data_IF_629185092178
#
_entry.id   IF_629185092178
#
_cell.length_a   1.000
_cell.length_b   1.000
_cell.length_c   1.000
_cell.angle_alpha   90.00
_cell.angle_beta   90.00
_cell.angle_gamma   90.00
#
_symmetry.space_group_name_H-M   'P 1'
#
loop_
_entity.id
_entity.type
_entity.pdbx_description
1 polymer ?
#
# COMPACT_ATOMS: atom_id res chain seq x y z
N UNK A 1 -63.77 -21.10 -25.55
CA UNK A 1 -63.66 -19.99 -27.14
C UNK A 1 -65.27 -19.32 -26.68
N UNK A 2 -64.44 -18.17 -27.66
CA UNK A 2 -64.88 -16.94 -27.79
C UNK A 2 -64.37 -15.73 -26.66
N UNK A 3 -64.02 -14.40 -26.54
CA UNK A 3 -63.27 -13.87 -27.83
C UNK A 3 -63.07 -12.46 -26.98
N UNK A 4 -61.70 -11.91 -27.98
CA UNK A 4 -61.21 -10.55 -27.81
C UNK A 4 -62.03 -9.55 -28.52
N UNK A 5 -61.99 -8.40 -27.65
CA UNK A 5 -61.67 -6.86 -28.67
C UNK A 5 -61.84 -5.94 -27.47
N UNK A 6 -60.03 -5.52 -27.71
CA UNK A 6 -59.87 -4.08 -27.70
C UNK A 6 -60.69 -3.09 -28.29
N UNK A 7 -61.08 -1.95 -28.35
CA UNK A 7 -60.80 -0.37 -28.54
C UNK A 7 -61.21 0.29 -27.22
N UNK A 8 -60.08 1.33 -27.23
CA UNK A 8 -60.07 2.67 -27.29
C UNK A 8 -60.92 3.68 -26.55
N UNK A 9 -60.21 4.63 -25.80
CA UNK A 9 -60.53 6.48 -25.56
C UNK A 9 -60.03 7.04 -24.38
N UNK A 10 -59.16 7.39 -24.31
CA UNK A 10 -58.89 9.04 -24.20
C UNK A 10 -58.83 9.20 -22.58
N UNK A 11 -57.33 9.45 -22.02
CA UNK A 11 -57.48 10.49 -20.41
C UNK A 11 -56.57 10.40 -19.97
N UNK A 12 -55.33 11.06 -20.25
CA UNK A 12 -54.72 12.46 -19.72
C UNK A 12 -53.59 11.74 -18.22
N UNK A 13 -52.39 11.94 -18.43
CA UNK A 13 -51.66 12.81 -17.07
C UNK A 13 -50.77 11.63 -15.83
N UNK A 14 -49.49 11.00 -16.11
CA UNK A 14 -48.38 11.39 -15.62
C UNK A 14 -47.50 11.22 -15.49
N UNK A 15 -46.44 11.71 -15.94
CA UNK A 15 -44.83 11.08 -15.27
C UNK A 15 -44.12 10.66 -16.69
N UNK A 16 -43.05 11.73 -16.52
CA UNK A 16 -41.87 11.46 -17.20
C UNK A 16 -41.00 9.94 -16.69
N UNK A 17 -40.77 9.62 -18.44
CA UNK A 17 -39.54 8.73 -17.85
C UNK A 17 -38.04 9.03 -17.95
N UNK A 18 -37.56 10.13 -16.79
CA UNK A 18 -36.26 9.96 -16.40
C UNK A 18 -35.19 8.60 -16.34
N UNK A 19 -34.22 8.59 -16.98
CA UNK A 19 -32.92 7.64 -17.42
C UNK A 19 -32.56 7.03 -16.07
N UNK A 20 -32.32 6.14 -15.49
CA UNK A 20 -31.50 5.37 -15.01
C UNK A 20 -30.08 6.19 -14.94
N UNK A 21 -29.83 7.16 -14.35
CA UNK A 21 -28.12 7.57 -14.05
C UNK A 21 -28.21 6.62 -12.60
N UNK A 22 -26.25 5.91 -12.98
CA UNK A 22 -25.81 5.24 -12.28
C UNK A 22 -25.73 5.93 -10.46
N UNK A 23 -25.77 5.46 -9.90
CA UNK A 23 -25.53 6.23 -8.28
C UNK A 23 -24.17 6.05 -8.38
N UNK A 24 -24.05 7.20 -7.88
CA UNK A 24 -22.09 7.05 -7.47
C UNK A 24 -22.09 6.41 -6.39
N UNK A 25 -20.87 5.58 -5.80
CA UNK A 25 -20.81 4.97 -5.25
C UNK A 25 -21.07 5.77 -3.42
N UNK A 26 -21.47 5.81 -2.60
CA UNK A 26 -21.78 7.30 -1.97
C UNK A 26 -20.50 6.65 -0.21
N UNK A 27 -19.99 7.94 -0.43
CA UNK A 27 -18.80 8.12 0.79
C UNK A 27 -19.23 7.54 1.72
N UNK A 28 -18.98 6.87 2.79
CA UNK A 28 -19.35 6.61 4.13
C UNK A 28 -18.24 7.33 5.08
N UNK A 29 -18.91 7.57 6.58
CA UNK A 29 -17.52 7.34 7.43
C UNK A 29 -17.59 6.48 8.22
N UNK A 30 -16.29 5.87 8.31
CA UNK A 30 -15.67 4.64 9.23
C UNK A 30 -15.13 5.22 10.64
N UNK A 31 -15.97 5.05 12.25
CA UNK A 31 -15.71 5.02 13.22
C UNK A 31 -15.91 3.60 14.29
N UNK A 32 -14.73 3.96 15.12
CA UNK A 32 -14.91 3.22 16.09
C UNK A 32 -15.09 1.34 15.65
N UNK A 33 -15.90 0.54 15.57
CA UNK A 33 -16.43 -0.81 15.77
C UNK A 33 -16.17 -0.88 13.93
N UNK A 34 -16.68 0.29 13.36
CA UNK A 34 -17.42 0.33 11.83
C UNK A 34 -16.46 0.09 10.85
N UNK A 35 -15.30 1.31 11.72
CA UNK A 35 -13.97 1.05 11.04
C UNK A 35 -13.36 -0.17 10.99
N UNK A 36 -12.87 -0.63 12.10
CA UNK A 36 -12.60 -2.02 11.95
C UNK A 36 -13.06 -3.19 11.31
N UNK A 37 -14.46 -3.03 11.13
CA UNK A 37 -14.93 -3.48 10.69
C UNK A 37 -14.60 -4.09 8.99
N UNK A 38 -14.90 -2.95 8.58
CA UNK A 38 -14.67 -2.24 7.47
C UNK A 38 -13.33 -2.22 7.11
N UNK A 39 -11.88 -2.34 7.71
CA UNK A 39 -10.88 -2.77 7.81
C UNK A 39 -10.67 -4.25 7.52
N UNK A 40 -11.29 -5.18 8.10
CA UNK A 40 -11.24 -7.01 8.90
C UNK A 40 -11.50 -7.17 7.20
N UNK A 41 -13.04 -6.43 6.82
CA UNK A 41 -14.05 -6.88 5.57
C UNK A 41 -12.88 -6.57 3.96
N UNK A 42 -11.90 -5.62 4.10
CA UNK A 42 -10.74 -5.21 3.02
C UNK A 42 -9.79 -5.73 3.33
N UNK A 43 -9.36 -5.83 4.62
CA UNK A 43 -8.08 -6.58 4.20
C UNK A 43 -8.18 -8.01 4.91
N UNK A 44 -8.75 -8.98 5.16
CA UNK A 44 -8.84 -10.09 4.85
C UNK A 44 -9.64 -10.70 3.45
N UNK A 45 -9.37 -11.07 2.71
CA UNK A 45 -9.55 -11.58 0.98
C UNK A 45 -8.26 -12.36 1.81
N UNK A 46 -8.39 -13.66 2.16
CA UNK A 46 -7.24 -14.63 2.28
C UNK A 46 -6.08 -14.32 2.72
N UNK A 47 -5.08 -14.93 3.77
CA UNK A 47 -5.30 -16.28 4.80
C UNK A 47 -5.20 -16.05 5.92
N UNK A 48 -5.27 -16.95 6.69
CA UNK A 48 -5.19 -17.62 8.07
C UNK A 48 -4.12 -18.50 8.61
N UNK A 49 -3.81 -18.69 9.69
CA UNK A 49 -2.49 -19.31 10.23
C UNK A 49 -1.63 -18.41 9.76
N UNK A 50 -0.64 -18.69 10.95
CA UNK A 50 0.24 -19.87 11.46
C UNK A 50 0.85 -19.44 13.08
N UNK A 51 0.16 -19.67 14.61
CA UNK A 51 0.53 -19.45 15.83
C UNK A 51 1.68 -20.67 16.61
N UNK A 52 2.88 -20.21 16.56
CA UNK A 52 3.92 -21.22 16.70
C UNK A 52 4.73 -20.66 18.08
N UNK A 53 4.43 -21.39 19.26
CA UNK A 53 5.15 -21.05 20.46
C UNK A 53 6.68 -21.52 20.14
N UNK A 54 8.04 -21.06 20.97
CA UNK A 54 9.21 -21.99 20.80
C UNK A 54 9.62 -21.82 22.83
N UNK A 55 10.40 -23.25 22.91
CA UNK A 55 11.01 -23.32 24.23
C UNK A 55 12.20 -22.70 24.65
N UNK A 56 12.67 -23.03 26.41
CA UNK A 56 13.48 -22.12 26.41
C UNK A 56 14.67 -22.58 27.11
N UNK A 57 16.00 -22.57 26.84
CA UNK A 57 17.08 -22.85 27.32
C UNK A 57 18.28 -22.01 27.44
N UNK A 58 18.12 -20.81 26.89
CA UNK A 58 19.87 -19.85 26.89
C UNK A 58 19.46 -18.32 27.65
N UNK A 59 19.12 -18.51 28.47
CA UNK A 59 18.25 -17.20 29.20
C UNK A 59 18.74 -16.28 30.24
N UNK A 60 19.94 -16.06 30.65
CA UNK A 60 20.18 -15.55 31.62
C UNK A 60 21.11 -14.17 31.52
N UNK A 61 22.12 -14.19 30.51
CA UNK A 61 23.05 -13.13 30.24
C UNK A 61 22.62 -11.86 29.86
N UNK A 62 21.85 -12.43 28.50
CA UNK A 62 21.50 -11.37 27.26
C UNK A 62 19.77 -10.49 28.08
N UNK A 63 19.05 -10.99 29.11
CA UNK A 63 18.10 -10.44 29.72
C UNK A 63 17.78 -9.38 29.95
N UNK A 64 18.70 -8.70 30.50
CA UNK A 64 18.26 -7.22 31.17
C UNK A 64 18.52 -6.06 29.92
N UNK A 65 19.27 -6.59 28.91
CA UNK A 65 19.65 -5.67 27.28
C UNK A 65 18.73 -5.86 26.85
N UNK A 66 18.11 -7.04 26.45
CA UNK A 66 17.13 -7.32 25.57
C UNK A 66 15.44 -6.90 26.41
N UNK A 67 15.52 -6.87 27.24
CA UNK A 67 14.39 -6.40 28.49
C UNK A 67 13.82 -4.77 28.20
N UNK A 68 15.14 -4.06 28.41
CA UNK A 68 14.92 -2.49 27.88
C UNK A 68 14.83 -2.62 26.79
N UNK A 69 15.06 -2.99 25.78
CA UNK A 69 15.51 -2.81 24.28
C UNK A 69 13.68 -3.56 23.65
N UNK A 70 13.47 -4.46 24.55
CA UNK A 70 11.69 -5.00 23.91
C UNK A 70 11.47 -4.21 25.03
N UNK A 71 11.02 -3.14 25.61
CA UNK A 71 10.44 -2.41 26.70
C UNK A 71 10.01 -1.16 25.76
N UNK A 72 11.70 -0.46 25.12
CA UNK A 72 11.88 -0.13 23.73
C UNK A 72 11.01 0.19 22.81
N UNK A 73 11.23 -1.41 22.22
CA UNK A 73 10.42 -1.44 21.09
C UNK A 73 9.02 -1.68 21.56
N UNK A 74 8.59 -2.09 22.19
CA UNK A 74 6.77 -2.04 22.63
C UNK A 74 6.31 -0.88 23.00
N UNK A 75 7.19 -0.10 23.48
CA UNK A 75 6.66 1.65 23.29
C UNK A 75 6.80 1.84 22.22
N UNK A 76 7.82 2.18 21.50
CA UNK A 76 8.34 2.98 19.96
C UNK A 76 6.52 1.76 18.80
N UNK A 77 6.92 0.44 18.86
CA UNK A 77 5.82 0.10 18.34
C UNK A 77 4.39 0.43 18.62
N UNK A 78 4.19 0.73 20.08
CA UNK A 78 2.70 1.17 20.99
C UNK A 78 2.83 2.74 20.33
N UNK A 79 3.47 3.05 20.26
CA UNK A 79 3.53 5.04 19.34
C UNK A 79 3.30 5.21 18.20
N UNK A 80 3.86 4.36 17.20
CA UNK A 80 3.89 3.95 16.17
C UNK A 80 2.13 3.25 15.61
N UNK A 81 1.76 2.53 16.63
CA UNK A 81 -0.19 1.98 16.32
C UNK A 81 -0.25 3.04 16.78
N UNK A 82 -0.67 3.65 17.44
CA UNK A 82 -0.99 4.49 18.10
C UNK A 82 -1.19 6.09 17.07
N UNK A 83 -0.02 5.99 16.14
CA UNK A 83 0.05 7.30 15.06
C UNK A 83 -0.34 6.61 13.65
N UNK A 84 -0.42 5.16 13.94
CA UNK A 84 -1.45 4.70 12.09
C UNK A 84 -2.90 4.64 12.65
N UNK A 85 -3.26 4.22 13.91
CA UNK A 85 -4.30 4.78 14.65
C UNK A 85 -4.88 6.11 14.54
N UNK A 86 -4.30 6.67 14.94
CA UNK A 86 -4.62 8.40 14.84
C UNK A 86 -5.41 9.04 12.97
N UNK A 87 -3.82 8.30 12.21
CA UNK A 87 -3.98 8.75 11.04
C UNK A 87 -5.28 8.08 10.13
N UNK A 88 -5.94 6.88 10.76
CA UNK A 88 -6.62 6.59 9.88
C UNK A 88 -8.50 6.53 10.67
N UNK A 89 -8.06 7.70 11.59
CA UNK A 89 -9.22 7.98 12.42
C UNK A 89 -9.43 9.87 11.61
N UNK A 90 -8.50 10.41 11.60
CA UNK A 90 -8.49 11.69 10.57
C UNK A 90 -8.95 11.59 9.36
N UNK A 91 -8.68 10.45 8.64
CA UNK A 91 -9.45 10.27 7.12
C UNK A 91 -10.40 9.52 7.26
N UNK A 92 -10.52 9.06 7.81
CA UNK A 92 -11.94 7.95 7.39
C UNK A 92 -13.29 7.96 8.64
N UNK A 93 -12.78 8.26 9.70
CA UNK A 93 -13.99 9.00 10.78
C UNK A 93 -14.21 10.26 10.75
N UNK A 94 -13.90 11.44 10.66
CA UNK A 94 -13.74 12.53 10.66
C UNK A 94 -14.09 12.95 9.36
N UNK A 95 -13.70 12.54 7.65
CA UNK A 95 -13.84 12.74 7.16
C UNK A 95 -14.91 11.63 5.97
N UNK A 96 -15.55 11.79 5.56
CA UNK A 96 -16.15 10.72 4.35
C UNK A 96 -14.98 9.92 3.51
N UNK A 97 -14.94 9.09 3.67
CA UNK A 97 -14.29 8.34 2.37
C UNK A 97 -15.19 6.89 1.78
N UNK A 98 -14.39 6.11 1.06
CA UNK A 98 -14.97 4.78 0.52
C UNK A 98 -14.33 4.01 0.43
N UNK A 99 -14.89 2.44 0.87
CA UNK A 99 -14.09 1.22 0.95
C UNK A 99 -12.95 0.76 0.53
N UNK A 100 -12.55 1.59 -0.96
CA UNK A 100 -11.20 1.37 -1.71
C UNK A 100 -10.23 2.01 -0.67
N UNK A 101 -10.57 3.13 -0.29
CA UNK A 101 -9.49 4.12 0.42
C UNK A 101 -8.99 3.49 1.62
N UNK A 102 -9.68 1.84 2.54
CA UNK A 102 -9.08 2.04 3.81
C UNK A 102 -8.45 0.77 3.35
N UNK A 103 -8.33 0.16 1.86
CA UNK A 103 -7.57 -0.76 1.35
C UNK A 103 -5.90 -0.22 1.53
N UNK A 104 -5.78 1.05 1.74
CA UNK A 104 -4.23 1.74 1.74
C UNK A 104 -4.13 1.42 3.55
N UNK A 105 -4.91 1.62 4.31
CA UNK A 105 -4.30 1.12 5.73
C UNK A 105 -4.74 -0.84 6.21
N UNK A 106 -4.79 -1.58 5.40
CA UNK A 106 -4.50 -3.00 5.21
C UNK A 106 -3.19 -3.46 5.21
N UNK A 107 -2.59 -2.63 4.99
CA UNK A 107 -1.54 -2.60 4.46
C UNK A 107 -0.38 -2.59 6.12
N UNK A 108 -0.35 -3.68 6.35
CA UNK A 108 0.88 -3.93 7.32
C UNK A 108 1.53 -5.10 6.39
N UNK A 109 2.62 -4.82 5.59
CA UNK A 109 3.25 -5.69 4.72
C UNK A 109 4.36 -6.22 5.78
N UNK A 110 3.96 -7.57 6.02
CA UNK A 110 4.57 -7.86 7.54
C UNK A 110 6.58 -8.57 7.44
N UNK A 111 7.11 -8.51 5.74
CA UNK A 111 8.04 -8.79 5.60
C UNK A 111 8.59 -7.59 4.40
N UNK A 112 7.93 -6.11 4.30
CA UNK A 112 8.21 -4.60 4.33
C UNK A 112 9.11 -4.31 5.18
N UNK A 113 10.17 -4.45 5.92
CA UNK A 113 10.84 -3.90 6.78
C UNK A 113 12.01 -2.50 6.59
N UNK A 114 12.56 -2.32 7.70
CA UNK A 114 13.69 -0.72 7.20
C UNK A 114 14.69 -1.19 6.66
N UNK A 115 15.37 -3.12 6.69
CA UNK A 115 16.58 -3.55 6.09
C UNK A 115 16.06 -3.39 4.58
N UNK A 116 14.91 -4.26 4.23
CA UNK A 116 14.65 -4.09 2.94
C UNK A 116 14.37 -2.58 2.39
N UNK A 117 13.90 -1.81 2.90
CA UNK A 117 13.74 -0.72 2.19
C UNK A 117 15.00 0.11 2.04
N UNK A 118 16.12 -0.15 3.27
CA UNK A 118 17.29 0.23 2.61
C UNK A 118 18.26 -0.24 1.71
N UNK A 119 17.70 -1.58 1.28
CA UNK A 119 17.95 -2.25 0.32
C UNK A 119 17.39 -2.61 -1.05
N UNK A 120 16.29 -1.63 -1.23
CA UNK A 120 15.46 -1.48 -2.41
C UNK A 120 16.26 0.13 -2.36
N UNK A 121 16.42 1.02 -1.61
CA UNK A 121 17.15 2.32 -2.10
C UNK A 121 18.73 1.68 -2.47
N UNK A 122 19.12 1.40 -1.81
CA UNK A 122 20.58 0.67 -2.41
C UNK A 122 20.92 0.37 -3.54
N UNK A 123 19.66 -0.87 -3.99
CA UNK A 123 19.32 -1.77 -5.33
C UNK A 123 18.56 -0.39 -6.28
N UNK A 124 18.16 0.70 -6.06
CA UNK A 124 18.00 1.92 -7.09
C UNK A 124 19.12 2.61 -7.03
N UNK A 125 19.68 2.83 -6.07
CA UNK A 125 21.06 3.88 -6.14
C UNK A 125 21.36 4.69 -4.98
N UNK A 126 19.90 5.06 -4.50
CA UNK A 126 20.40 5.66 -3.17
C UNK A 126 20.98 7.03 -3.16
N UNK A 127 21.06 7.95 -3.90
CA UNK A 127 21.18 9.26 -4.21
C UNK A 127 20.51 10.20 -3.71
N UNK A 128 20.82 10.32 -2.37
CA UNK A 128 20.28 11.68 -1.96
C UNK A 128 19.89 13.07 -2.36
N UNK A 129 21.18 12.96 -3.38
CA UNK A 129 21.61 14.28 -4.11
C UNK A 129 20.71 14.22 -5.56
N UNK A 130 19.78 12.84 -5.79
CA UNK A 130 19.32 12.98 -6.93
C UNK A 130 18.15 13.99 -7.13
N UNK A 131 17.98 14.91 -8.13
CA UNK A 131 16.93 15.48 -8.67
C UNK A 131 16.00 14.78 -9.04
N UNK A 132 15.73 15.09 -10.56
CA UNK A 132 14.70 14.35 -11.29
C UNK A 132 15.66 14.38 -12.63
N UNK A 133 15.33 13.48 -13.02
CA UNK A 133 15.96 12.79 -14.47
C UNK A 133 15.20 12.13 -15.44
N UNK A 134 14.91 12.13 -16.54
CA UNK A 134 13.94 11.44 -17.48
C UNK A 134 12.78 10.80 -16.73
N UNK A 135 12.10 11.69 -15.89
CA UNK A 135 10.74 11.21 -15.13
C UNK A 135 10.62 10.69 -13.91
N UNK A 136 11.90 10.26 -13.41
CA UNK A 136 12.23 9.73 -12.49
C UNK A 136 13.18 10.47 -11.30
N UNK A 137 12.76 10.42 -10.13
CA UNK A 137 13.03 11.35 -8.90
C UNK A 137 13.83 10.65 -7.85
N UNK A 138 15.13 11.16 -7.07
CA UNK A 138 15.12 10.99 -6.11
C UNK A 138 15.80 9.94 -5.52
N UNK A 139 16.24 8.95 -4.43
CA UNK A 139 16.91 8.01 -4.25
C UNK A 139 16.34 6.51 -4.45
N UNK A 140 15.33 6.54 -4.85
CA UNK A 140 14.81 5.26 -4.93
C UNK A 140 13.94 5.49 -6.73
N UNK A 141 14.25 6.49 -7.44
CA UNK A 141 14.12 6.48 -8.88
C UNK A 141 12.86 6.39 -8.96
N UNK A 142 11.89 7.01 -8.67
CA UNK A 142 10.63 6.89 -8.49
C UNK A 142 9.83 7.53 -9.96
N UNK A 143 8.94 7.16 -10.57
CA UNK A 143 8.16 7.64 -11.70
C UNK A 143 6.82 8.41 -11.04
N UNK A 144 6.38 9.55 -11.77
CA UNK A 144 5.36 10.07 -11.46
C UNK A 144 3.59 8.99 -11.45
N UNK A 145 4.12 8.20 -12.25
CA UNK A 145 3.13 6.60 -12.50
C UNK A 145 2.79 5.84 -10.86
N UNK A 146 4.42 5.69 -10.74
CA UNK A 146 4.76 5.01 -9.50
C UNK A 146 3.94 5.62 -8.09
N UNK A 147 3.89 6.96 -8.08
CA UNK A 147 3.34 8.00 -7.21
C UNK A 147 1.99 7.94 -7.31
N UNK A 148 1.47 8.12 -8.24
CA UNK A 148 -0.12 8.32 -8.31
C UNK A 148 -0.17 7.09 -8.37
N UNK A 149 0.14 5.69 -8.33
CA UNK A 149 -0.33 3.96 -8.07
C UNK A 149 0.07 3.85 -6.30
N UNK A 150 0.52 4.53 -6.13
CA UNK A 150 1.33 4.26 -4.46
C UNK A 150 -0.30 5.36 -3.35
N UNK A 151 -0.83 5.96 -4.43
CA UNK A 151 -2.19 6.92 -3.87
C UNK A 151 -1.39 8.25 -2.96
N UNK A 152 -0.33 8.64 -3.82
CA UNK A 152 0.04 10.01 -3.82
C UNK A 152 0.82 10.48 -2.20
N UNK A 153 1.43 9.95 -2.12
CA UNK A 153 2.19 10.27 -0.31
C UNK A 153 2.54 11.60 -1.08
N UNK A 154 2.28 12.30 0.40
CA UNK A 154 2.67 14.08 0.04
C UNK A 154 3.57 14.06 1.57
N UNK A 155 4.55 15.49 1.51
CA UNK A 155 5.30 15.63 2.67
C UNK A 155 3.83 16.54 3.65
N UNK A 156 4.56 16.36 4.81
CA UNK A 156 3.32 16.97 5.90
C UNK A 156 2.72 18.06 4.64
N UNK A 157 1.22 18.52 5.33
CA UNK A 157 0.61 19.46 4.70
C UNK A 157 0.63 19.93 3.58
N UNK A 158 1.39 19.30 2.75
CA UNK A 158 1.14 19.27 1.38
C UNK A 158 -0.06 18.88 0.27
N UNK A 159 -0.66 19.40 -0.42
CA UNK A 159 -1.57 18.63 -1.22
C UNK A 159 -1.24 17.74 -2.35
N UNK A 160 -1.71 16.67 -2.31
CA UNK A 160 -1.54 15.67 -3.55
C UNK A 160 -1.96 15.79 -4.68
N UNK A 161 -2.83 16.79 -5.08
CA UNK A 161 -2.93 17.39 -6.67
C UNK A 161 -1.56 18.42 -6.75
N UNK A 162 -1.11 18.99 -5.98
CA UNK A 162 -0.34 19.90 -6.82
C UNK A 162 0.95 18.93 -7.37
N UNK A 163 1.02 19.96 -8.78
CA UNK A 163 2.33 19.39 -9.60
C UNK A 163 3.30 18.95 -9.41
N UNK A 164 3.89 19.76 -8.08
CA UNK A 164 5.49 19.12 -7.51
C UNK A 164 5.05 18.19 -6.54
N UNK A 165 4.25 18.18 -5.63
CA UNK A 165 3.86 17.47 -4.61
C UNK A 165 5.09 16.15 -4.94
N UNK A 166 4.74 15.45 -6.40
CA UNK A 166 5.56 13.98 -6.75
C UNK A 166 6.72 14.42 -6.49
N UNK A 167 7.01 15.50 -7.11
CA UNK A 167 8.72 15.48 -7.07
C UNK A 167 9.41 16.12 -5.87
N UNK A 168 8.26 16.99 -4.63
CA UNK A 168 8.83 17.25 -3.77
C UNK A 168 8.78 16.19 -2.62
N UNK A 169 8.10 15.12 -2.77
CA UNK A 169 8.01 13.68 -2.11
C UNK A 169 8.87 12.50 -2.40
N UNK A 170 9.07 12.56 -3.84
CA UNK A 170 10.26 11.54 -4.18
C UNK A 170 11.50 11.69 -3.89
N UNK A 171 11.93 13.14 -3.64
CA UNK A 171 13.67 13.49 -3.40
C UNK A 171 13.85 13.91 -1.65
N UNK A 172 12.64 13.63 -1.30
CA UNK A 172 12.98 13.65 0.48
C UNK A 172 12.60 12.19 0.89
N UNK A 173 13.99 11.45 1.43
CA UNK A 173 13.67 10.31 1.72
C UNK A 173 12.79 9.66 2.21
N UNK A 174 12.34 9.97 3.64
CA UNK A 174 11.31 9.77 4.09
C UNK A 174 10.11 9.56 3.54
N UNK A 175 9.86 10.52 2.75
CA UNK A 175 8.57 10.67 1.96
C UNK A 175 8.94 9.61 1.07
N UNK A 176 9.75 9.39 0.10
CA UNK A 176 9.74 8.32 -0.82
C UNK A 176 9.47 7.03 -0.42
N UNK A 177 10.29 6.73 0.76
CA UNK A 177 10.44 5.55 1.50
C UNK A 177 8.79 5.14 1.84
N UNK A 178 7.80 6.30 2.00
CA UNK A 178 6.13 5.85 2.12
C UNK A 178 5.54 5.78 0.91
N UNK A 179 5.94 6.44 -0.17
CA UNK A 179 5.61 6.11 -2.10
C UNK A 179 5.80 4.06 -1.81
N UNK A 180 7.16 4.46 -1.96
CA UNK A 180 7.40 2.66 -2.15
C UNK A 180 6.42 1.77 -0.72
N UNK A 181 6.56 2.26 0.58
CA UNK A 181 5.78 1.32 1.36
C UNK A 181 4.52 1.27 0.50
N UNK A 182 3.49 2.52 0.26
CA UNK A 182 2.22 1.93 -0.54
C UNK A 182 2.05 1.50 -1.44
N UNK A 183 2.95 1.22 -2.41
CA UNK A 183 3.13 0.56 -3.53
C UNK A 183 3.45 -1.08 -3.28
N UNK A 184 3.98 -1.77 -2.34
CA UNK A 184 4.36 -2.30 -2.05
C UNK A 184 3.14 -2.51 -1.09
N UNK A 185 2.33 -2.15 -0.75
CA UNK A 185 1.15 -2.31 -0.27
C UNK A 185 -0.11 -2.86 -1.14
N UNK A 186 0.03 -2.22 -2.46
CA UNK A 186 -1.31 -2.46 -3.55
C UNK A 186 -0.65 -3.59 -4.54
N UNK A 187 0.89 -3.39 -4.65
CA UNK A 187 1.24 -4.42 -6.06
C UNK A 187 2.01 -5.42 -5.03
N UNK A 188 2.40 -5.80 -3.76
CA UNK A 188 2.83 -6.83 -3.21
C UNK A 188 2.32 -8.70 -3.44
N UNK A 189 3.24 -8.84 -4.15
CA UNK A 189 2.54 -10.17 -4.63
C UNK A 189 3.92 -11.56 -4.33
N UNK A 190 3.93 -12.73 -4.54
CA UNK A 190 4.76 -13.74 -4.69
C UNK A 190 5.19 -13.78 -5.99
N UNK A 191 6.19 -13.20 -6.65
CA UNK A 191 6.14 -13.00 -8.14
C UNK A 191 7.47 -13.67 -8.74
N UNK A 192 8.54 -14.38 -7.87
CA UNK A 192 9.11 -15.89 -8.36
C UNK A 192 8.43 -17.07 -7.58
N UNK A 193 7.33 -17.47 -7.22
CA UNK A 193 6.65 -18.07 -6.62
C UNK A 193 7.17 -19.12 -5.90
N UNK A 194 7.95 -18.69 -5.20
CA UNK A 194 8.69 -19.56 -3.66
C UNK A 194 8.14 -19.82 -2.77
N UNK A 195 6.14 -19.18 -2.95
CA UNK A 195 5.26 -19.22 -1.92
C UNK A 195 5.43 -18.12 -0.69
N UNK A 196 6.59 -17.53 -0.80
CA UNK A 196 6.88 -16.56 0.53
C UNK A 196 7.10 -15.01 -0.56
N UNK A 197 5.94 -14.29 -0.32
CA UNK A 197 5.96 -12.72 -0.65
C UNK A 197 7.70 -12.29 0.22
N UNK A 198 8.26 -11.73 -0.21
CA UNK A 198 9.75 -11.13 0.67
C UNK A 198 10.31 -10.03 -0.09
N UNK A 199 11.66 -9.89 0.34
CA UNK A 199 12.21 -8.73 0.00
C UNK A 199 12.70 -8.56 -1.29
N UNK A 200 12.94 -9.92 -1.96
CA UNK A 200 13.19 -9.99 -3.28
C UNK A 200 12.11 -10.00 -4.63
N UNK A 201 10.84 -10.19 -3.70
CA UNK A 201 9.81 -9.41 -4.51
C UNK A 201 9.20 -8.30 -4.49
N UNK A 202 9.59 -7.66 -3.94
CA UNK A 202 9.49 -6.07 -3.98
C UNK A 202 11.09 -5.64 -4.49
N UNK A 203 11.92 -5.76 -4.99
CA UNK A 203 13.11 -5.76 -5.59
C UNK A 203 12.27 -5.98 -7.10
N UNK A 204 11.97 -7.04 -7.32
CA UNK A 204 11.50 -7.43 -8.83
C UNK A 204 9.88 -6.70 -8.86
N UNK A 205 9.39 -6.55 -7.95
CA UNK A 205 8.15 -5.09 -8.45
C UNK A 205 8.65 -3.93 -8.86
N UNK A 206 9.96 -3.29 -8.28
CA UNK A 206 10.59 -1.94 -8.34
C UNK A 206 11.53 -1.98 -9.91
N UNK A 207 11.67 -3.05 -10.11
CA UNK A 207 12.08 -3.02 -11.33
C UNK A 207 11.07 -3.45 -12.07
N UNK A 208 9.97 -4.31 -12.53
CA UNK A 208 9.35 -4.92 -13.42
C UNK A 208 7.84 -3.67 -13.24
N UNK A 209 7.70 -3.21 -12.45
CA UNK A 209 6.28 -2.77 -11.95
C UNK A 209 5.27 -3.95 -11.48
N UNK A 210 4.73 -3.50 -10.53
CA UNK A 210 3.24 -4.40 -9.87
C UNK A 210 2.83 -5.50 -11.11
N UNK A 211 2.30 -5.18 -12.16
CA UNK A 211 1.45 -6.04 -13.04
C UNK A 211 2.47 -7.06 -13.34
N UNK A 212 3.55 -6.50 -14.08
CA UNK A 212 4.82 -7.76 -14.55
C UNK A 212 6.13 -8.31 -13.69
N UNK A 213 5.58 -8.21 -12.65
CA UNK A 213 7.12 -8.65 -11.79
C UNK A 213 7.78 -10.42 -11.47
N UNK A 214 6.83 -10.55 -12.46
CA UNK A 214 6.86 -12.83 -12.72
C UNK A 214 8.27 -12.97 -13.95
N UNK A 215 8.75 -11.71 -14.87
CA UNK A 215 10.18 -12.01 -15.16
C UNK A 215 11.43 -12.14 -14.54
N UNK A 216 12.15 -13.05 -14.87
CA UNK A 216 13.26 -13.06 -13.91
C UNK A 216 14.49 -11.53 -14.46
N UNK A 217 14.50 -11.48 -13.53
CA UNK A 217 15.61 -10.26 -13.26
C UNK A 217 17.42 -10.67 -14.33
N UNK A 218 17.40 -11.75 -14.49
CA UNK A 218 18.47 -11.91 -14.97
C UNK A 218 18.47 -11.92 -16.78
N UNK A 219 17.16 -11.85 -17.14
CA UNK A 219 17.19 -11.34 -18.55
C UNK A 219 17.98 -10.03 -19.32
N UNK A 220 17.86 -9.15 -18.73
CA UNK A 220 18.33 -7.70 -18.87
C UNK A 220 19.72 -7.61 -18.49
N UNK A 221 20.64 -6.53 -18.84
CA UNK A 221 21.93 -5.73 -18.50
C UNK A 221 21.74 -5.26 -17.04
N UNK A 222 20.70 -4.01 -17.14
CA UNK A 222 20.12 -3.46 -15.77
C UNK A 222 19.77 -4.97 -14.39
N UNK A 223 18.79 -5.94 -14.72
CA UNK A 223 18.31 -6.38 -13.93
C UNK A 223 18.91 -7.47 -13.65
N UNK A 224 20.16 -7.78 -14.17
CA UNK A 224 21.32 -8.22 -14.05
C UNK A 224 22.36 -7.25 -12.98
N UNK A 225 22.48 -6.41 -12.91
CA UNK A 225 22.78 -5.19 -12.02
C UNK A 225 22.08 -5.35 -10.86
N UNK A 226 21.01 -4.92 -10.69
CA UNK A 226 20.37 -4.65 -9.64
C UNK A 226 19.71 -6.22 -9.14
N UNK A 227 20.32 -7.58 -9.66
CA UNK A 227 19.99 -8.38 -8.83
C UNK A 227 21.54 -8.88 -8.14
N UNK A 228 22.94 -7.92 -8.84
CA UNK A 228 24.05 -8.18 -8.22
C UNK A 228 24.21 -7.48 -7.02
N UNK A 229 23.36 -5.94 -6.84
CA UNK A 229 23.11 -4.83 -5.70
C UNK A 229 22.99 -5.59 -4.88
N UNK A 230 21.44 -6.38 -4.72
CA UNK A 230 20.56 -7.14 -4.09
C UNK A 230 21.59 -8.25 -3.27
N UNK A 231 22.10 -9.04 -3.69
CA UNK A 231 23.15 -9.56 -2.84
C UNK A 231 23.92 -9.20 -1.99
N UNK A 232 24.20 -8.21 -1.98
CA UNK A 232 25.49 -6.92 -0.63
C UNK A 232 24.35 -6.95 0.16
N UNK A 233 22.92 -6.58 -0.01
CA UNK A 233 22.29 -5.95 1.36
C UNK A 233 22.18 -7.17 2.53
N UNK A 234 22.40 -8.49 1.83
CA UNK A 234 22.52 -10.06 2.83
C UNK A 234 21.47 -9.82 4.15
N UNK A 235 20.22 -9.76 3.61
CA UNK A 235 19.05 -10.15 4.24
C UNK A 235 18.34 -11.20 4.44
#
# INVERSE_FOLDING_TARGET
MKLLICIIGIGVLLGSVTDASLEDGNSMRFCGRTLINALILVCNMEETYVSAEVQPSEQYILKSTLNEKESSYKRIKSELRKRQKRDLVETCCYKPCKYEDLRMYCVHISNLNDSCLRCLCHVAGCDLAHGCSQGYCGPFYISRVYWVDAGKPTLPEDNPERKEAYEDCARDYYCSAKIVESYMARFGKDCNKDGVTNCYDYMMINHHGGGACTEPLHLTSLGQRRLQLYQECRL
#
